data_IF_513662961229
#
_entry.id   IF_513662961229
#
_cell.length_a   1.000
_cell.length_b   1.000
_cell.length_c   1.000
_cell.angle_alpha   90.00
_cell.angle_beta   90.00
_cell.angle_gamma   90.00
#
_symmetry.space_group_name_H-M   'P 1'
#
loop_
_entity.id
_entity.type
_entity.pdbx_description
1 polymer ?
#
# COMPACT_ATOMS: atom_id res chain seq x y z
N UNK A 1 27.24 17.14 2.45
CA UNK A 1 26.72 18.27 2.49
C UNK A 1 26.35 18.23 4.12
N UNK A 2 26.73 19.21 5.01
CA UNK A 2 25.82 19.60 6.01
C UNK A 2 24.67 20.04 6.01
N UNK A 3 23.23 19.62 6.51
CA UNK A 3 22.46 20.32 6.41
C UNK A 3 22.50 21.56 7.97
N UNK A 4 23.24 21.97 8.46
CA UNK A 4 23.25 22.35 9.43
C UNK A 4 22.03 24.12 9.26
N UNK A 5 21.50 24.40 10.88
CA UNK A 5 20.36 24.97 10.69
C UNK A 5 18.84 24.81 10.51
N UNK A 6 17.95 23.61 10.32
CA UNK A 6 16.77 23.05 10.19
C UNK A 6 16.50 22.97 11.20
N UNK A 7 16.93 23.32 12.09
CA UNK A 7 16.18 23.06 13.62
C UNK A 7 15.34 23.78 13.70
N UNK A 8 13.55 23.18 14.33
CA UNK A 8 12.30 22.97 14.18
C UNK A 8 11.82 24.35 13.16
N UNK A 9 12.22 23.80 11.88
CA UNK A 9 12.01 24.23 10.30
C UNK A 9 10.51 23.17 10.69
N UNK A 10 9.65 23.50 9.65
CA UNK A 10 8.30 22.82 9.60
C UNK A 10 8.73 21.62 8.36
N UNK A 11 8.56 20.46 8.61
CA UNK A 11 8.93 19.65 7.26
C UNK A 11 7.15 19.16 7.14
N UNK A 12 6.18 19.21 5.90
CA UNK A 12 5.02 18.34 5.63
C UNK A 12 5.25 17.25 4.89
N UNK A 13 4.54 16.00 5.40
CA UNK A 13 4.73 14.89 5.24
C UNK A 13 3.40 14.23 4.80
N UNK A 14 3.40 14.07 3.36
CA UNK A 14 1.80 13.41 3.30
C UNK A 14 2.03 12.07 3.02
N UNK A 15 1.14 10.91 3.90
CA UNK A 15 1.14 9.69 3.83
C UNK A 15 0.11 9.53 2.92
N UNK A 16 0.27 8.90 1.37
CA UNK A 16 -0.42 8.47 0.00
C UNK A 16 -1.04 7.55 0.30
N UNK A 17 -0.36 6.41 0.62
CA UNK A 17 -0.81 4.82 0.95
C UNK A 17 0.44 3.96 0.53
N UNK A 18 -0.21 2.77 0.84
CA UNK A 18 0.59 1.61 0.28
C UNK A 18 0.56 0.76 -1.07
N UNK A 19 1.63 0.00 -1.00
CA UNK A 19 1.49 -0.97 -2.50
C UNK A 19 2.38 -2.14 -2.42
N UNK A 20 1.79 -3.35 -2.86
CA UNK A 20 2.03 -4.73 -2.68
C UNK A 20 2.48 -4.84 -1.12
N UNK A 21 1.67 -4.29 -0.43
CA UNK A 21 1.73 -4.96 1.16
C UNK A 21 1.80 -6.13 1.19
N UNK A 22 2.76 -7.13 2.16
CA UNK A 22 2.70 -8.23 2.81
C UNK A 22 1.33 -8.84 3.72
N UNK A 23 0.24 -9.75 2.89
CA UNK A 23 -0.88 -10.48 3.91
C UNK A 23 -0.51 -10.90 5.13
N UNK A 24 -1.32 -10.06 5.93
CA UNK A 24 -1.15 -10.77 7.42
C UNK A 24 -2.32 -11.22 7.78
N UNK A 25 -3.11 -11.18 6.69
CA UNK A 25 -4.74 -12.02 6.87
C UNK A 25 -4.75 -13.75 6.37
N UNK A 26 -5.71 -14.55 6.71
CA UNK A 26 -6.16 -15.58 6.14
C UNK A 26 -7.34 -15.63 5.43
N UNK A 27 -8.21 -14.79 6.17
CA UNK A 27 -9.87 -14.95 5.65
C UNK A 27 -10.35 -13.94 5.99
N UNK A 28 -10.08 -12.86 5.85
CA UNK A 28 -10.33 -11.27 5.79
C UNK A 28 -9.57 -10.48 4.79
N UNK A 29 -9.93 -9.38 4.62
CA UNK A 29 -9.23 -8.11 4.10
C UNK A 29 -8.36 -7.40 5.25
N UNK A 30 -7.11 -7.35 4.94
CA UNK A 30 -5.95 -6.24 6.07
C UNK A 30 -6.90 -4.82 5.87
N UNK A 31 -6.81 -4.82 6.95
CA UNK A 31 -7.27 -3.39 7.36
C UNK A 31 -5.99 -2.41 7.87
N UNK A 32 -5.07 -1.92 7.38
CA UNK A 32 -3.75 -1.17 7.16
C UNK A 32 -4.14 0.06 8.05
N UNK A 33 -3.04 0.22 8.30
CA UNK A 33 -2.63 2.00 8.86
C UNK A 33 -1.24 2.00 8.97
N UNK A 34 -0.84 3.79 9.16
CA UNK A 34 0.98 4.19 9.06
C UNK A 34 0.99 4.88 10.32
N UNK A 35 2.07 4.59 10.91
CA UNK A 35 2.72 5.20 11.84
C UNK A 35 4.20 5.61 11.25
N UNK A 36 4.10 7.22 11.32
CA UNK A 36 4.94 7.70 11.23
C UNK A 36 5.59 8.45 12.21
N UNK A 37 7.10 7.77 12.58
CA UNK A 37 8.26 8.12 13.74
C UNK A 37 9.47 8.97 13.42
N UNK A 38 9.41 10.08 14.10
CA UNK A 38 10.63 11.20 13.72
C UNK A 38 11.13 11.50 15.48
N UNK A 39 12.13 11.26 15.98
CA UNK A 39 12.39 11.21 17.14
C UNK A 39 11.58 10.75 18.29
N UNK A 40 11.20 11.96 19.29
CA UNK A 40 9.87 11.21 19.94
C UNK A 40 8.59 11.89 19.83
N UNK A 41 8.09 12.12 18.45
CA UNK A 41 7.19 11.97 17.51
C UNK A 41 6.44 11.39 16.81
N UNK A 42 5.72 10.97 17.31
CA UNK A 42 4.66 9.77 16.43
C UNK A 42 3.07 10.32 16.10
N UNK A 43 3.19 10.29 14.70
CA UNK A 43 1.79 10.48 13.80
C UNK A 43 1.22 9.03 13.40
N UNK A 44 0.23 9.09 13.51
CA UNK A 44 -0.79 7.75 12.94
C UNK A 44 -1.95 8.02 12.08
N UNK A 45 -1.73 7.17 10.94
CA UNK A 45 -3.22 7.63 9.88
C UNK A 45 -4.52 7.04 10.67
N UNK A 46 -5.79 7.46 10.16
CA UNK A 46 -6.44 6.44 10.51
C UNK A 46 -6.61 4.96 9.73
N UNK A 47 -7.41 4.42 10.44
CA UNK A 47 -7.52 3.14 9.45
C UNK A 47 -7.79 2.95 8.30
N UNK A 48 -7.42 2.16 7.23
CA UNK A 48 -8.07 2.51 5.76
C UNK A 48 -8.63 0.77 5.89
N UNK A 49 -9.93 1.21 6.67
CA UNK A 49 -11.30 -0.49 6.35
C UNK A 49 -11.31 -1.00 4.93
N UNK A 50 -10.80 -2.43 5.00
CA UNK A 50 -11.05 -3.20 3.36
C UNK A 50 -10.14 -2.71 2.49
N UNK A 51 -8.90 -1.79 3.22
CA UNK A 51 -7.93 -1.51 2.48
C UNK A 51 -6.92 -2.29 1.53
N UNK A 52 -6.54 -3.38 2.39
CA UNK A 52 -6.05 -4.83 1.36
C UNK A 52 -4.60 -4.36 1.05
N UNK A 53 -3.92 -5.05 -0.15
CA UNK A 53 -2.42 -5.01 -0.43
C UNK A 53 -2.39 -3.11 -1.15
N UNK A 54 -2.85 -2.46 -1.45
CA UNK A 54 -2.70 -1.08 -2.10
C UNK A 54 -3.40 -0.06 -1.12
N UNK A 55 -3.35 -0.47 0.56
CA UNK A 55 -4.15 1.27 0.77
C UNK A 55 -4.27 3.03 0.48
N UNK A 56 -5.12 3.46 0.71
CA UNK A 56 -4.75 4.94 0.22
C UNK A 56 -5.18 5.56 1.69
N UNK A 57 -4.59 6.29 1.96
CA UNK A 57 -4.51 6.95 3.10
C UNK A 57 -4.71 8.88 2.54
N UNK A 58 -4.20 9.20 2.06
CA UNK A 58 -4.07 10.98 1.48
C UNK A 58 -3.95 12.03 2.82
N UNK A 59 -3.59 11.54 3.97
CA UNK A 59 -3.45 12.07 4.85
C UNK A 59 -2.02 13.06 5.74
N UNK A 60 -1.91 14.37 5.44
CA UNK A 60 -1.23 14.95 6.32
C UNK A 60 -0.38 15.23 7.65
N UNK A 61 0.46 15.08 7.63
CA UNK A 61 1.26 15.40 8.89
C UNK A 61 2.24 16.88 8.83
N UNK A 62 2.65 17.13 9.99
CA UNK A 62 3.77 18.21 9.77
C UNK A 62 5.11 18.07 11.18
N UNK A 63 5.37 17.63 11.14
CA UNK A 63 7.02 17.49 11.87
C UNK A 63 8.18 18.75 12.09
N UNK A 64 8.39 19.09 13.19
CA UNK A 64 9.32 20.12 13.55
C UNK A 64 10.64 19.58 13.51
N UNK A 65 11.78 19.75 12.24
CA UNK A 65 12.77 19.31 12.35
C UNK A 65 13.95 19.07 13.36
N UNK A 66 14.24 18.10 13.46
CA UNK A 66 15.28 17.75 14.53
C UNK A 66 16.48 17.84 13.78
N UNK A 67 17.82 18.90 14.28
CA UNK A 67 19.13 18.87 13.91
C UNK A 67 19.67 17.30 14.26
N UNK A 68 20.72 17.06 12.84
CA UNK A 68 20.96 15.79 12.86
C UNK A 68 20.63 14.90 12.63
N UNK A 69 18.99 14.19 13.06
CA UNK A 69 18.07 13.27 12.52
C UNK A 69 17.58 13.72 11.10
N UNK A 70 18.30 12.57 10.56
CA UNK A 70 17.62 12.39 9.29
C UNK A 70 16.86 11.43 8.39
N UNK A 71 16.39 11.44 9.01
CA UNK A 71 14.84 9.78 9.14
C UNK A 71 13.72 9.96 9.56
N UNK A 72 12.44 9.76 8.81
CA UNK A 72 11.57 8.91 9.54
C UNK A 72 11.42 7.77 8.99
N UNK A 73 11.23 7.51 9.97
CA UNK A 73 10.65 5.90 9.92
C UNK A 73 9.13 5.75 10.03
N UNK A 74 9.31 4.60 8.91
CA UNK A 74 7.47 4.50 8.97
C UNK A 74 6.84 2.95 9.02
N UNK A 75 6.62 2.87 9.71
CA UNK A 75 5.64 1.63 10.25
C UNK A 75 4.15 1.18 9.99
N UNK A 76 4.33 0.34 9.20
CA UNK A 76 2.32 -0.05 8.84
C UNK A 76 2.35 -1.35 9.42
N UNK A 77 1.24 -1.19 9.87
CA UNK A 77 -0.06 -2.35 10.81
C UNK A 77 -0.94 -2.61 9.84
N UNK A 78 -1.50 -3.40 10.54
CA UNK A 78 -3.03 -4.05 10.11
C UNK A 78 -3.78 -3.98 11.13
N UNK A 79 -4.68 -3.10 11.42
CA UNK A 79 -5.64 -3.19 12.48
C UNK A 79 -6.55 -4.21 12.89
N UNK A 80 -6.71 -5.03 13.93
CA UNK A 80 -7.18 -6.18 14.45
C UNK A 80 -8.29 -5.97 15.45
N UNK A 81 -9.96 -6.02 15.33
CA UNK A 81 -10.48 -5.65 16.31
C UNK A 81 -11.03 -6.66 17.52
N UNK A 82 -10.42 -7.60 17.48
CA UNK A 82 -10.63 -8.91 18.64
C UNK A 82 -9.13 -9.07 19.05
N UNK A 83 -8.09 -8.93 18.32
CA UNK A 83 -6.98 -9.37 18.61
C UNK A 83 -5.75 -8.01 18.64
N UNK A 84 -4.65 -8.27 19.12
CA UNK A 84 -3.80 -7.26 18.95
C UNK A 84 -3.53 -7.32 17.05
N UNK A 85 -2.87 -5.83 16.99
CA UNK A 85 -2.48 -5.46 15.35
C UNK A 85 -1.06 -6.06 14.83
N UNK A 86 -1.40 -6.58 13.96
CA UNK A 86 -0.41 -7.29 13.08
C UNK A 86 0.53 -6.28 12.29
N UNK A 87 1.99 -6.78 12.63
CA UNK A 87 3.02 -5.88 11.96
C UNK A 87 2.90 -6.25 10.32
N UNK A 88 3.32 -5.71 9.44
CA UNK A 88 3.42 -5.55 8.26
C UNK A 88 4.36 -5.15 8.31
N UNK A 89 5.14 -4.16 8.13
CA UNK A 89 6.78 -3.61 7.60
C UNK A 89 7.04 -2.72 8.24
N UNK A 90 8.44 -2.10 8.36
CA UNK A 90 9.13 -0.72 8.51
C UNK A 90 9.73 -0.53 6.88
N UNK A 91 9.78 0.35 7.09
CA UNK A 91 10.56 1.71 5.77
C UNK A 91 11.24 2.98 6.37
N UNK A 92 12.83 3.30 6.20
CA UNK A 92 13.60 4.39 6.51
C UNK A 92 13.62 5.17 5.41
N UNK A 93 13.17 6.37 5.39
CA UNK A 93 12.91 7.55 4.81
C UNK A 93 13.98 8.67 4.63
N UNK A 94 14.52 8.63 4.32
CA UNK A 94 16.09 9.51 4.21
C UNK A 94 14.86 11.12 3.49
N UNK A 95 15.25 12.33 4.50
CA UNK A 95 15.11 13.62 4.45
C UNK A 95 16.15 14.38 3.75
N UNK A 96 17.41 13.60 2.98
CA UNK A 96 18.86 14.48 2.55
C UNK A 96 17.88 15.08 0.96
N UNK A 97 17.09 14.12 0.37
CA UNK A 97 16.43 14.76 -1.27
C UNK A 97 15.29 16.34 -0.80
N UNK A 98 14.68 15.52 0.06
CA UNK A 98 13.47 16.75 0.40
C UNK A 98 14.27 18.23 1.10
N UNK A 99 15.33 18.21 1.82
CA UNK A 99 15.96 18.90 2.58
C UNK A 99 16.58 19.73 1.34
N UNK A 100 17.52 18.86 0.27
CA UNK A 100 18.01 19.67 -0.69
C UNK A 100 17.18 20.47 -1.53
N UNK A 101 16.03 19.62 -2.34
CA UNK A 101 15.48 19.96 -3.10
C UNK A 101 13.60 20.46 -2.79
N UNK A 102 13.05 20.60 -1.72
CA UNK A 102 12.34 20.91 -1.04
C UNK A 102 10.83 20.14 -1.65
N UNK A 103 11.73 19.40 -1.77
CA UNK A 103 10.01 18.27 -2.25
C UNK A 103 11.06 16.84 -2.62
N UNK A 104 9.91 15.86 -2.17
CA UNK A 104 10.13 14.25 -2.49
C UNK A 104 8.45 13.65 -2.52
N UNK A 105 8.76 12.43 -3.88
CA UNK A 105 7.46 11.61 -4.02
C UNK A 105 8.08 10.27 -4.26
N UNK A 106 8.81 10.16 -3.75
CA UNK A 106 9.36 8.59 -4.25
C UNK A 106 8.56 7.35 -3.26
N UNK A 107 8.62 6.20 -3.94
CA UNK A 107 7.94 5.03 -2.51
C UNK A 107 8.97 4.75 -2.09
N UNK A 108 8.69 4.27 -0.93
CA UNK A 108 9.86 3.76 0.09
C UNK A 108 9.44 2.20 0.78
N UNK A 109 10.47 1.42 0.33
CA UNK A 109 10.39 -0.15 0.67
C UNK A 109 10.05 -0.41 1.97
N UNK A 110 9.13 -1.32 2.05
CA UNK A 110 9.03 -1.62 3.39
C UNK A 110 9.93 -2.99 3.81
N UNK A 111 10.28 -3.42 5.42
CA UNK A 111 10.47 -4.49 5.11
C UNK A 111 9.54 -5.46 6.85
N UNK A 112 9.70 -6.48 6.61
CA UNK A 112 9.33 -7.14 7.99
C UNK A 112 10.48 -7.60 9.01
N UNK A 113 10.09 -7.44 10.78
CA UNK A 113 11.11 -8.19 11.22
C UNK A 113 12.24 -8.90 11.00
N UNK A 114 12.28 -9.63 9.51
CA UNK A 114 13.24 -10.60 9.53
C UNK A 114 13.69 -9.91 8.46
N UNK A 115 13.42 -8.64 7.91
CA UNK A 115 14.29 -7.40 6.52
C UNK A 115 13.77 -8.67 5.38
N UNK A 116 12.92 -9.55 4.91
CA UNK A 116 12.16 -9.63 4.23
C UNK A 116 11.44 -7.98 3.13
N UNK A 117 11.29 -8.16 2.32
CA UNK A 117 10.18 -7.37 1.52
C UNK A 117 8.93 -7.46 1.32
N UNK A 118 8.15 -6.34 1.97
CA UNK A 118 6.70 -6.15 2.83
C UNK A 118 5.51 -5.23 1.57
N UNK A 119 6.15 -4.66 0.79
CA UNK A 119 5.77 -3.93 0.09
C UNK A 119 6.67 -2.40 0.02
N UNK A 120 5.76 -1.63 -0.45
CA UNK A 120 6.12 0.13 -0.37
C UNK A 120 5.00 1.03 0.42
N UNK A 121 5.73 1.99 0.79
CA UNK A 121 4.96 3.03 1.22
C UNK A 121 5.06 4.54 0.47
N UNK A 122 4.53 5.05 -0.32
CA UNK A 122 4.37 6.11 -0.65
C UNK A 122 4.07 7.55 0.01
N UNK A 123 5.15 8.42 0.46
CA UNK A 123 5.29 9.47 1.39
C UNK A 123 5.53 11.04 0.10
N UNK A 124 4.42 11.79 0.15
CA UNK A 124 5.24 13.62 -0.19
C UNK A 124 5.20 14.07 1.00
N UNK A 125 6.81 14.69 0.41
CA UNK A 125 7.52 15.08 1.72
C UNK A 125 7.11 16.77 1.24
N UNK A 126 7.19 17.88 1.93
CA UNK A 126 7.50 19.27 1.30
C UNK A 126 8.25 20.05 2.24
N UNK A 127 9.12 20.96 2.24
CA UNK A 127 10.09 21.68 3.12
C UNK A 127 10.43 22.90 2.25
N UNK A 128 9.83 24.33 2.88
CA UNK A 128 9.23 25.37 2.19
C UNK A 128 11.36 26.15 2.13
N UNK A 129 11.73 25.49 2.82
CA UNK A 129 13.32 26.42 3.01
C UNK A 129 14.09 25.20 2.67
N UNK A 130 14.22 24.95 1.51
CA UNK A 130 15.13 24.25 0.71
C UNK A 130 16.05 25.13 -0.11
N UNK A 131 17.20 24.75 0.05
CA UNK A 131 18.21 25.22 -0.77
C UNK A 131 18.27 25.53 -2.27
N UNK A 132 17.57 24.50 -2.92
CA UNK A 132 17.21 24.43 -4.59
C UNK A 132 16.17 24.06 -4.46
N UNK A 133 14.79 24.76 -4.36
CA UNK A 133 13.17 24.36 -4.78
C UNK A 133 13.09 24.33 -5.94
N UNK A 134 12.88 22.83 -6.22
CA UNK A 134 11.68 21.96 -7.54
C UNK A 134 10.55 22.38 -7.34
N UNK A 135 10.22 23.19 -7.96
CA UNK A 135 8.17 23.23 -8.06
C UNK A 135 8.30 22.17 -8.98
N UNK A 136 7.67 21.03 -8.38
CA UNK A 136 6.90 19.96 -9.23
C UNK A 136 5.86 20.74 -9.87
N UNK A 137 6.04 20.30 -11.66
CA UNK A 137 5.06 20.86 -12.48
C UNK A 137 3.38 21.77 -12.29
N UNK A 138 3.44 23.10 -12.36
CA UNK A 138 2.55 23.51 -12.73
C UNK A 138 1.50 22.88 -13.58
N UNK A 139 0.52 22.52 -13.44
CA UNK A 139 -0.11 22.01 -14.85
C UNK A 139 -0.02 22.97 -16.22
N UNK A 140 0.14 22.74 -17.02
CA UNK A 140 0.57 23.56 -18.22
C UNK A 140 -0.51 23.56 -18.70
N UNK A 141 -1.62 24.67 -18.23
CA UNK A 141 -2.96 25.10 -18.65
C UNK A 141 -2.52 25.87 -20.03
N UNK A 142 -2.71 25.70 -21.31
CA UNK A 142 -2.25 26.45 -22.45
C UNK A 142 -3.25 27.52 -22.59
N UNK A 143 -2.14 28.78 -22.15
CA UNK A 143 -2.92 29.81 -22.91
C UNK A 143 -3.64 29.59 -24.20
N UNK A 144 -5.02 29.28 -23.89
CA UNK A 144 -6.00 29.32 -25.50
C UNK A 144 -5.57 31.12 -25.91
N UNK A 145 -4.60 30.72 -26.49
CA UNK A 145 -4.62 32.19 -27.94
C UNK A 145 -5.40 31.82 -29.26
N UNK A 146 -6.80 32.40 -29.15
CA UNK A 146 -7.47 32.38 -30.09
C UNK A 146 -6.39 33.03 -31.67
N UNK A 147 -6.44 32.53 -32.82
CA UNK A 147 -5.67 32.62 -33.92
C UNK A 147 -7.00 32.65 -35.37
N UNK A 148 -7.48 33.42 -35.93
CA UNK A 148 -8.21 33.53 -36.63
C UNK A 148 -7.84 32.69 -38.25
N UNK A 149 -9.14 31.85 -38.66
CA UNK A 149 -8.40 31.22 -40.19
C UNK A 149 -7.91 32.35 -41.15
N UNK A 150 -7.06 31.75 -42.20
CA UNK A 150 -7.28 31.93 -43.65
C UNK A 150 -6.71 30.64 -44.26
N UNK A 151 -6.98 30.12 -45.26
CA UNK A 151 -6.41 29.43 -46.19
C UNK A 151 -6.74 30.11 -47.38
N UNK A 152 -6.45 29.63 -48.66
CA UNK A 152 -6.15 28.61 -49.53
C UNK A 152 -4.90 28.44 -50.56
N UNK A 153 -4.57 27.55 -51.56
CA UNK A 153 -5.68 27.15 -51.82
C UNK A 153 -4.79 25.69 -52.51
N UNK A 154 -5.30 24.35 -52.55
CA UNK A 154 -4.64 23.24 -52.67
C UNK A 154 -4.36 23.37 -54.21
N UNK A 155 -2.93 22.28 -54.21
CA UNK A 155 -2.33 21.66 -55.48
C UNK A 155 -2.28 20.36 -55.63
N UNK A 156 -2.40 19.17 -56.57
CA UNK A 156 -2.74 18.07 -56.48
C UNK A 156 -1.26 17.49 -57.05
N UNK A 157 -1.34 16.19 -56.21
CA UNK A 157 -0.02 14.97 -56.30
C UNK A 157 -1.28 13.61 -55.93
N UNK A 158 -0.59 12.80 -57.35
CA UNK A 158 -1.65 11.44 -57.36
C UNK A 158 -1.23 10.89 -56.41
N UNK A 159 -2.23 10.27 -55.49
CA UNK A 159 -2.32 8.79 -54.81
C UNK A 159 -1.81 7.68 -56.08
N UNK A 160 -1.22 6.91 -55.55
CA UNK A 160 -1.20 5.35 -56.42
C UNK A 160 -1.11 4.63 -55.05
N UNK A 161 -2.77 4.28 -54.80
CA UNK A 161 -2.76 3.04 -53.94
C UNK A 161 -2.02 1.94 -54.51
N UNK A 162 -0.96 1.15 -53.41
CA UNK A 162 -1.04 -0.45 -53.76
C UNK A 162 -2.11 -1.44 -52.95
N UNK A 163 -2.23 -2.06 -53.92
CA UNK A 163 -3.23 -3.18 -53.52
C UNK A 163 -2.94 -3.81 -52.12
N UNK A 164 -3.60 -4.67 -51.42
CA UNK A 164 -3.40 -5.42 -50.50
C UNK A 164 -3.10 -6.69 -51.35
N UNK A 165 -1.64 -7.27 -50.68
CA UNK A 165 -1.54 -8.45 -51.32
C UNK A 165 -1.96 -9.93 -49.86
N UNK A 166 -2.22 -10.89 -51.15
CA UNK A 166 -2.75 -11.99 -50.05
C UNK A 166 -1.69 -12.84 -49.47
N UNK A 167 -1.86 -12.92 -47.90
CA UNK A 167 -0.94 -13.33 -46.95
C UNK A 167 -0.79 -14.76 -47.25
N UNK A 168 0.53 -15.32 -47.43
CA UNK A 168 0.58 -16.47 -47.36
C UNK A 168 -0.14 -17.38 -46.68
N UNK A 169 -0.40 -18.51 -47.07
CA UNK A 169 -1.13 -19.72 -46.40
C UNK A 169 -0.72 -20.29 -45.44
N UNK A 170 -1.01 -20.84 -44.00
CA UNK A 170 -0.80 -21.13 -42.88
C UNK A 170 0.05 -22.46 -43.30
N UNK A 171 1.24 -23.57 -42.66
CA UNK A 171 1.23 -24.67 -43.31
C UNK A 171 0.00 -25.51 -42.23
N UNK A 172 -0.55 -26.49 -42.79
CA UNK A 172 -2.20 -27.29 -42.69
C UNK A 172 -1.27 -28.51 -41.36
N UNK A 173 -1.14 -28.42 -40.17
CA UNK A 173 -0.80 -29.51 -39.06
C UNK A 173 -2.00 -30.58 -39.18
N UNK A 174 -0.94 -31.99 -39.26
CA UNK A 174 -2.31 -33.14 -39.39
C UNK A 174 -3.14 -32.91 -38.20
N UNK A 175 -4.56 -33.19 -38.29
CA UNK A 175 -5.31 -33.51 -37.23
C UNK A 175 -5.16 -34.47 -36.23
N UNK A 176 -4.50 -34.13 -35.17
CA UNK A 176 -4.30 -35.34 -33.84
C UNK A 176 -5.57 -35.20 -33.00
N UNK A 177 -6.19 -36.36 -33.17
CA UNK A 177 -7.88 -36.70 -32.76
C UNK A 177 -7.57 -35.94 -31.26
N UNK A 178 -8.56 -35.68 -30.81
CA UNK A 178 -9.02 -35.37 -29.40
C UNK A 178 -9.23 -36.70 -28.86
N UNK A 179 -8.70 -37.28 -27.93
CA UNK A 179 -9.33 -37.81 -27.19
C UNK A 179 -10.81 -37.36 -26.28
N UNK A 180 -11.73 -38.22 -26.37
CA UNK A 180 -12.89 -37.97 -25.75
C UNK A 180 -12.30 -37.57 -24.08
N UNK A 181 -13.06 -36.02 -23.37
CA UNK A 181 -13.21 -36.41 -21.86
C UNK A 181 -13.03 -37.59 -21.64
N UNK A 182 -11.99 -37.69 -20.30
CA UNK A 182 -11.65 -38.80 -18.63
C UNK A 182 -13.06 -38.08 -18.28
N UNK A 183 -14.20 -39.04 -18.03
CA UNK A 183 -14.63 -38.87 -16.84
C UNK A 183 -14.18 -39.14 -15.50
N UNK A 184 -13.92 -37.87 -14.95
CA UNK A 184 -13.41 -38.27 -13.67
C UNK A 184 -14.35 -38.56 -12.87
N UNK A 185 -13.86 -39.79 -12.10
CA UNK A 185 -14.51 -40.37 -10.72
C UNK A 185 -15.31 -39.52 -9.85
N UNK A 186 -16.19 -39.90 -9.39
CA UNK A 186 -16.75 -39.02 -7.94
C UNK A 186 -15.96 -38.94 -7.13
N UNK A 187 -15.33 -38.07 -6.49
CA UNK A 187 -14.93 -37.60 -4.98
C UNK A 187 -15.62 -38.98 -3.84
N UNK A 188 -14.45 -39.59 -3.19
CA UNK A 188 -14.96 -40.39 -2.36
C UNK A 188 -15.69 -40.02 -1.47
N UNK A 189 -16.60 -40.27 -0.99
CA UNK A 189 -18.32 -39.93 -0.05
C UNK A 189 -17.17 -39.89 1.06
N UNK A 190 -17.79 -38.85 2.26
CA UNK A 190 -17.52 -38.68 3.68
C UNK A 190 -18.01 -39.43 4.32
N UNK A 191 -17.02 -40.11 5.15
CA UNK A 191 -17.17 -40.44 6.41
C UNK A 191 -18.32 -40.38 7.37
N UNK A 192 -19.37 -41.02 7.74
CA UNK A 192 -20.30 -40.11 8.38
C UNK A 192 -19.74 -39.43 9.51
N UNK A 193 -20.44 -38.45 10.05
CA UNK A 193 -19.59 -38.04 11.91
C UNK A 193 -19.89 -38.70 12.48
N UNK A 194 -18.77 -39.02 13.34
CA UNK A 194 -18.70 -39.58 14.70
C UNK A 194 -20.20 -39.35 15.39
N UNK A 195 -20.78 -40.35 15.53
CA UNK A 195 -22.12 -40.17 17.16
C UNK A 195 -21.91 -39.09 17.75
N UNK A 196 -22.60 -38.58 18.45
CA UNK A 196 -22.44 -37.08 19.63
C UNK A 196 -21.89 -38.11 20.93
N UNK A 197 -20.71 -38.19 21.29
CA UNK A 197 -19.92 -38.77 22.65
C UNK A 197 -21.12 -38.54 23.95
N UNK A 198 -21.53 -39.61 24.42
CA UNK A 198 -22.40 -39.28 25.59
C UNK A 198 -21.76 -38.55 26.24
N UNK A 199 -22.07 -37.44 27.02
CA UNK A 199 -21.67 -36.61 27.79
C UNK A 199 -21.42 -37.44 29.46
N UNK A 200 -20.01 -37.23 29.79
CA UNK A 200 -19.74 -37.73 31.03
C UNK A 200 -20.88 -37.33 31.99
N UNK A 201 -21.26 -38.04 33.33
CA UNK A 201 -22.47 -37.39 33.94
C UNK A 201 -21.89 -36.38 34.70
N UNK A 202 -21.85 -35.15 35.10
CA UNK A 202 -21.39 -33.96 35.77
C UNK A 202 -21.17 -34.48 37.52
N UNK A 203 -19.94 -34.16 37.60
CA UNK A 203 -19.27 -34.47 38.98
C UNK A 203 -20.02 -33.37 39.72
N UNK A 204 -20.73 -33.66 41.58
CA UNK A 204 -21.09 -32.42 41.89
C UNK A 204 -20.10 -31.61 42.69
N UNK A 205 -18.65 -31.47 41.98
CA UNK A 205 -17.61 -30.93 43.49
C UNK A 205 -17.41 -29.56 42.44
N UNK A 206 -17.58 -28.81 42.97
CA UNK A 206 -17.28 -27.08 42.60
C UNK A 206 -16.02 -27.04 43.75
N UNK A 207 -14.71 -26.66 43.04
CA UNK A 207 -13.86 -25.66 44.39
C UNK A 207 -14.50 -24.80 44.81
N UNK A 208 -14.01 -24.60 46.37
CA UNK A 208 -14.79 -23.84 47.21
C UNK A 208 -14.21 -22.27 46.23
N UNK A 209 -14.56 -21.16 46.33
CA UNK A 209 -13.76 -19.89 45.23
C UNK A 209 -12.90 -19.02 46.48
N UNK A 210 -12.33 -18.61 46.11
CA UNK A 210 -11.10 -17.59 47.55
C UNK A 210 -12.63 -16.36 47.80
N UNK A 211 -12.47 -16.41 49.24
CA UNK A 211 -11.65 -14.68 49.76
C UNK A 211 -12.49 -13.72 49.84
N UNK A 212 -13.24 -13.03 50.68
CA UNK A 212 -13.66 -11.86 51.44
C UNK A 212 -12.62 -11.00 50.69
N UNK A 213 -13.28 -9.92 50.57
CA UNK A 213 -12.88 -8.62 50.48
C UNK A 213 -13.27 -7.63 51.47
N UNK A 214 -12.81 -6.70 52.50
CA UNK A 214 -13.23 -6.43 53.53
C UNK A 214 -14.21 -4.82 52.96
N UNK A 215 -14.98 -4.27 53.18
CA UNK A 215 -15.83 -2.72 53.57
C UNK A 215 -14.99 -1.75 53.55
N UNK A 216 -15.36 -0.84 52.53
CA UNK A 216 -14.31 0.26 52.13
C UNK A 216 -15.13 0.92 53.92
N UNK A 217 -13.57 2.41 54.01
CA UNK A 217 -13.80 2.91 55.39
C UNK A 217 -14.55 4.21 54.92
N UNK A 218 -15.73 5.04 55.81
CA UNK A 218 -15.94 5.99 55.77
C UNK A 218 -14.81 7.49 56.09
#
# INVERSE_FOLDING_TARGET
MSFSGIQGHLLQVTVVGCTNLKNTEWISRQDPYVCLEYGSTQHRTSTCTDGGKMPIFQEKFTFSLIERLREINVVVWNSNTVTYDDFIGTGKVQLQRVLSYGYDDNPWPLQTKTGRYAGEARLIMRYEKAQNPVIPFAPSAPPYATSPYQFPPYSTLPQSYPTPSPYPAYPSYPSSMYPPPSTYPPPPAYPPPPLPSAYPPASPYYPPGPGFYPPPPY
#
